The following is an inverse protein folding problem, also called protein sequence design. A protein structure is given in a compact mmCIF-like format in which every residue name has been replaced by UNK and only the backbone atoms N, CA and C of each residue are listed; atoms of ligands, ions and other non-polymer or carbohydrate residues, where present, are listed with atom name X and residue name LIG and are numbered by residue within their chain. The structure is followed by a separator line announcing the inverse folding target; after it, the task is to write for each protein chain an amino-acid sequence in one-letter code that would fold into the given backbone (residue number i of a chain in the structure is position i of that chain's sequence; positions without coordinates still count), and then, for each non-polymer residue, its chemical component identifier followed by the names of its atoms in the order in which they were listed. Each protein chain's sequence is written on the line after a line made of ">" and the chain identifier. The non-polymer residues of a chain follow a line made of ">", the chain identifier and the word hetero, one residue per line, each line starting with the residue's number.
data_IF_073838591615
#
_entry.id   IF_073838591615
#
_cell.length_a   1.000
_cell.length_b   1.000
_cell.length_c   1.000
_cell.angle_alpha   90.00
_cell.angle_beta   90.00
_cell.angle_gamma   90.00
#
_symmetry.space_group_name_H-M   'P 1'
#
loop_
_entity.id
_entity.type
_entity.pdbx_description
1 polymer ?
#
# COMPACT_ATOMS: atom_id res chain seq x y z
N UNK A 1 39.03 -12.33 20.45
CA UNK A 1 38.19 -11.35 21.36
C UNK A 1 37.77 -12.35 22.34
N UNK A 2 37.85 -11.82 23.55
CA UNK A 2 36.77 -11.87 24.88
C UNK A 2 35.34 -12.36 24.25
N UNK A 3 34.67 -13.72 25.03
CA UNK A 3 33.35 -14.34 24.69
C UNK A 3 32.13 -13.29 24.88
N UNK A 4 32.64 -12.46 25.78
CA UNK A 4 31.72 -11.25 26.38
C UNK A 4 31.53 -10.13 25.44
N UNK A 5 32.70 -9.54 24.71
CA UNK A 5 32.96 -9.07 23.62
C UNK A 5 31.78 -9.27 22.22
N UNK A 6 32.22 -10.60 21.96
CA UNK A 6 31.40 -11.41 20.89
C UNK A 6 29.97 -11.57 20.98
N UNK A 7 29.55 -11.79 22.18
CA UNK A 7 28.41 -11.66 23.09
C UNK A 7 27.55 -10.40 23.05
N UNK A 8 28.10 -9.00 23.15
CA UNK A 8 27.81 -7.82 23.12
C UNK A 8 27.83 -7.31 21.18
N UNK A 9 29.04 -7.36 20.53
CA UNK A 9 28.54 -7.46 19.15
C UNK A 9 27.55 -7.88 18.60
N UNK A 10 27.43 -9.26 18.66
CA UNK A 10 26.00 -9.82 17.91
C UNK A 10 24.77 -9.30 18.54
N UNK A 11 25.09 -8.32 19.78
CA UNK A 11 23.43 -8.13 20.39
C UNK A 11 23.40 -7.04 19.74
N UNK A 12 23.99 -6.29 19.53
CA UNK A 12 24.40 -5.03 18.90
C UNK A 12 23.94 -5.17 17.18
N UNK A 13 24.28 -5.89 16.74
CA UNK A 13 23.79 -6.20 15.24
C UNK A 13 22.62 -6.30 15.02
N UNK A 14 22.05 -7.56 15.94
CA UNK A 14 20.65 -7.75 16.02
C UNK A 14 20.14 -6.79 16.61
N UNK A 15 19.72 -5.76 17.30
CA UNK A 15 19.04 -4.53 17.36
C UNK A 15 19.22 -3.44 16.60
N UNK A 16 20.47 -3.06 15.41
CA UNK A 16 20.69 -2.67 14.52
C UNK A 16 19.82 -2.98 13.27
N UNK A 17 20.05 -4.33 12.52
CA UNK A 17 19.07 -4.80 11.67
C UNK A 17 17.55 -4.85 12.23
N UNK A 18 16.81 -5.09 13.63
CA UNK A 18 15.40 -4.52 14.03
C UNK A 18 15.26 -3.14 13.82
N UNK A 19 16.46 -1.97 14.02
CA UNK A 19 15.31 -1.00 13.87
C UNK A 19 15.99 -0.29 12.54
N UNK A 20 16.45 -1.27 11.33
CA UNK A 20 16.72 -0.44 9.92
C UNK A 20 14.79 -1.55 9.50
N UNK A 21 14.45 -2.57 9.56
CA UNK A 21 13.51 -3.42 9.56
C UNK A 21 12.20 -2.48 10.09
N UNK A 22 12.75 -1.70 11.25
CA UNK A 22 11.29 -0.61 11.49
C UNK A 22 11.52 0.31 10.63
N UNK A 23 12.35 1.05 10.97
CA UNK A 23 12.53 2.18 9.83
C UNK A 23 11.74 2.02 8.23
N UNK A 24 12.12 1.24 7.76
CA UNK A 24 11.71 0.68 6.06
C UNK A 24 10.15 0.19 6.15
N UNK A 25 9.56 -0.35 7.23
CA UNK A 25 8.22 -0.32 7.58
C UNK A 25 7.61 0.83 7.64
N UNK A 26 8.19 1.47 8.23
CA UNK A 26 7.44 3.07 8.75
C UNK A 26 7.66 3.45 7.46
N UNK A 27 8.83 3.79 6.73
CA UNK A 27 8.64 4.53 5.02
C UNK A 27 7.65 3.96 4.32
N UNK A 28 7.25 2.30 4.25
CA UNK A 28 6.51 1.97 3.31
C UNK A 28 5.03 2.53 3.69
N UNK A 29 4.89 2.45 4.88
CA UNK A 29 3.40 3.28 5.82
C UNK A 29 3.15 4.47 5.27
N UNK A 30 4.40 4.88 4.64
CA UNK A 30 4.01 6.42 4.30
C UNK A 30 3.52 6.20 2.96
N UNK A 31 4.45 5.50 2.19
CA UNK A 31 4.37 4.88 0.78
C UNK A 31 3.19 4.60 0.58
N UNK A 32 2.20 3.80 0.83
CA UNK A 32 1.38 2.99 1.49
C UNK A 32 -0.19 4.19 1.34
N UNK A 33 0.05 4.76 2.28
CA UNK A 33 -0.93 5.82 2.43
C UNK A 33 -0.96 7.13 1.55
N UNK A 34 0.01 7.40 0.91
CA UNK A 34 0.40 8.40 -0.43
C UNK A 34 -0.49 7.94 -1.18
N UNK A 35 -0.35 6.65 -1.86
CA UNK A 35 -1.02 5.59 -2.96
C UNK A 35 -2.53 5.44 -2.60
N UNK A 36 -2.97 5.04 -1.41
CA UNK A 36 -4.22 4.87 -0.76
C UNK A 36 -4.85 6.44 -0.97
N UNK A 37 -4.31 7.73 -0.82
CA UNK A 37 -4.81 8.85 -1.15
C UNK A 37 -5.16 9.14 -2.17
N UNK A 38 -3.99 8.94 -3.27
CA UNK A 38 -3.99 8.94 -4.79
C UNK A 38 -5.14 8.66 -5.66
N UNK A 39 -5.82 6.53 -5.08
CA UNK A 39 -6.52 5.91 -5.22
C UNK A 39 -7.93 6.73 -5.01
N UNK A 40 -7.70 7.19 -4.27
CA UNK A 40 -9.35 7.91 -3.07
C UNK A 40 -9.49 8.61 -4.00
N UNK A 41 -8.60 9.65 -4.83
CA UNK A 41 -9.26 10.55 -5.22
C UNK A 41 -9.14 10.56 -6.78
N UNK A 42 -8.55 9.41 -7.40
CA UNK A 42 -9.03 8.84 -8.52
C UNK A 42 -10.46 8.21 -8.41
N UNK A 43 -10.73 7.72 -8.30
CA UNK A 43 -12.08 7.13 -7.46
C UNK A 43 -13.22 7.71 -7.12
N UNK A 44 -12.82 9.06 -7.01
CA UNK A 44 -13.83 9.89 -6.73
C UNK A 44 -14.15 10.67 -8.04
N UNK A 45 -12.79 11.14 -8.99
CA UNK A 45 -12.52 11.42 -9.94
C UNK A 45 -13.90 10.61 -11.67
N UNK A 46 -13.84 9.36 -11.61
CA UNK A 46 -14.72 8.38 -11.64
C UNK A 46 -15.80 8.32 -11.20
N UNK A 47 -16.29 8.43 -9.83
CA UNK A 47 -17.54 8.26 -9.66
C UNK A 47 -17.74 10.05 -10.15
N UNK A 48 -17.84 11.10 -10.14
CA UNK A 48 -17.53 12.37 -11.06
C UNK A 48 -18.03 12.54 -12.44
N UNK A 49 -17.21 11.56 -12.69
CA UNK A 49 -17.24 11.02 -14.56
C UNK A 49 -18.57 10.44 -14.32
N UNK A 50 -19.03 9.34 -14.16
CA UNK A 50 -19.89 8.48 -14.32
C UNK A 50 -21.79 8.74 -14.14
N UNK A 51 -21.33 10.15 -13.13
CA UNK A 51 -22.68 11.38 -13.37
C UNK A 51 -23.01 11.97 -13.88
N UNK A 52 -21.92 12.48 -14.56
CA UNK A 52 -21.87 13.26 -15.93
C UNK A 52 -21.84 12.95 -17.03
N UNK A 53 -21.62 11.70 -17.51
CA UNK A 53 -21.71 10.87 -19.06
C UNK A 53 -23.24 10.42 -19.28
N UNK A 54 -23.86 10.72 -18.13
CA UNK A 54 -25.33 10.91 -18.70
C UNK A 54 -25.45 12.30 -19.37
N UNK A 55 -24.84 12.07 -20.41
CA UNK A 55 -25.76 12.83 -21.33
C UNK A 55 -27.59 12.87 -21.01
N UNK A 56 -28.16 13.89 -20.62
CA UNK A 56 -29.80 13.94 -19.98
C UNK A 56 -30.41 14.43 -22.09
N UNK A 57 -29.55 14.16 -23.19
CA UNK A 57 -30.37 14.38 -23.75
C UNK A 57 -30.19 12.98 -25.06
N UNK A 58 -30.54 11.83 -25.54
CA UNK A 58 -30.29 10.81 -26.33
C UNK A 58 -29.80 11.84 -27.30
N UNK A 59 -29.26 11.11 -28.52
CA UNK A 59 -28.74 11.79 -29.74
C UNK A 59 -29.80 10.96 -30.80
N UNK A 60 -30.41 12.10 -31.33
CA UNK A 60 -31.43 11.79 -32.40
C UNK A 60 -31.17 10.01 -32.83
N UNK A 61 -29.56 10.12 -33.33
CA UNK A 61 -29.32 8.81 -34.04
C UNK A 61 -29.37 7.90 -33.04
N UNK A 62 -29.03 7.64 -31.52
CA UNK A 62 -29.19 7.09 -30.95
C UNK A 62 -31.11 6.46 -30.14
N UNK A 63 -31.88 7.19 -30.75
CA UNK A 63 -32.98 6.97 -30.58
C UNK A 63 -33.99 6.13 -31.81
N UNK A 64 -33.25 6.54 -32.89
CA UNK A 64 -33.30 5.90 -34.38
C UNK A 64 -32.64 4.22 -34.13
N UNK A 65 -31.36 4.18 -33.93
CA UNK A 65 -30.73 2.89 -33.83
C UNK A 65 -31.72 2.16 -33.09
N UNK A 66 -31.69 2.57 -31.58
CA UNK A 66 -32.80 1.44 -30.56
C UNK A 66 -34.27 1.28 -30.99
N UNK A 67 -34.91 1.99 -32.22
CA UNK A 67 -36.59 1.34 -32.30
C UNK A 67 -35.81 0.41 -33.78
N UNK A 68 -34.60 0.33 -34.83
CA UNK A 68 -34.30 -0.62 -35.44
C UNK A 68 -33.89 -1.40 -35.23
N UNK A 69 -33.40 -1.64 -33.62
CA UNK A 69 -33.08 -2.93 -32.43
C UNK A 69 -33.98 -4.03 -32.59
N UNK A 70 -35.47 -4.33 -33.66
CA UNK A 70 -36.09 -5.44 -33.26
C UNK A 70 -35.75 -6.19 -32.62
N UNK A 71 -35.64 -7.14 -31.65
CA UNK A 71 -35.64 -8.53 -31.26
C UNK A 71 -34.20 -9.08 -31.33
N UNK A 72 -33.36 -9.05 -31.37
CA UNK A 72 -32.28 -9.75 -30.92
C UNK A 72 -31.33 -9.60 -29.34
N UNK A 73 -31.98 -10.41 -28.30
CA UNK A 73 -31.18 -11.00 -27.17
C UNK A 73 -31.63 -9.98 -26.02
N UNK A 74 -32.20 -10.70 -25.35
CA UNK A 74 -32.07 -10.55 -23.69
C UNK A 74 -31.12 -10.39 -23.58
N UNK A 75 -30.23 -8.84 -23.16
CA UNK A 75 -29.38 -8.60 -22.45
C UNK A 75 -29.09 -9.09 -21.20
N UNK A 76 -28.63 -10.47 -20.99
CA UNK A 76 -28.28 -11.05 -19.80
C UNK A 76 -27.77 -10.06 -18.57
N UNK A 77 -28.73 -9.88 -17.52
CA UNK A 77 -28.23 -8.96 -16.29
C UNK A 77 -27.29 -8.03 -16.80
N UNK A 78 -27.28 -6.77 -16.85
CA UNK A 78 -26.38 -5.50 -17.03
C UNK A 78 -25.88 -5.79 -15.50
N UNK A 79 -24.89 -6.23 -15.26
CA UNK A 79 -24.33 -5.98 -13.68
C UNK A 79 -24.50 -4.53 -13.62
N UNK A 80 -25.08 -3.49 -12.99
CA UNK A 80 -24.67 -2.49 -12.54
C UNK A 80 -24.01 -2.17 -11.51
N UNK A 81 -22.92 -1.64 -11.96
CA UNK A 81 -22.08 -1.54 -10.99
C UNK A 81 -22.33 -0.81 -9.88
N UNK A 82 -22.34 -0.57 -8.68
CA UNK A 82 -22.91 0.00 -7.74
C UNK A 82 -22.07 1.71 -7.50
N UNK A 83 -21.35 1.56 -7.86
CA UNK A 83 -20.25 2.68 -7.72
C UNK A 83 -20.36 3.39 -9.16
N UNK A 84 -20.37 2.92 -10.18
CA UNK A 84 -20.11 3.41 -11.67
C UNK A 84 -21.60 3.79 -12.10
N UNK A 85 -22.41 3.09 -11.65
CA UNK A 85 -23.93 3.01 -12.37
C UNK A 85 -23.77 2.68 -13.46
N UNK A 86 -24.70 2.90 -13.94
CA UNK A 86 -24.87 2.50 -15.86
C UNK A 86 -24.30 3.12 -16.40
N UNK A 87 -23.07 2.67 -16.50
CA UNK A 87 -21.90 3.32 -17.71
C UNK A 87 -21.63 2.79 -19.04
N UNK A 88 -21.30 3.92 -19.46
CA UNK A 88 -21.24 3.01 -21.33
C UNK A 88 -19.54 2.16 -21.44
N UNK A 89 -19.76 0.54 -21.70
CA UNK A 89 -18.56 0.21 -21.61
C UNK A 89 -17.64 0.29 -22.65
N UNK A 90 -17.85 1.37 -23.88
CA UNK A 90 -17.21 1.97 -24.58
C UNK A 90 -16.31 2.95 -24.30
N UNK A 91 -16.87 3.61 -22.98
CA UNK A 91 -16.19 4.65 -23.02
C UNK A 91 -14.31 3.98 -22.18
N UNK A 92 -13.11 4.56 -22.38
CA UNK A 92 -12.02 4.30 -21.71
C UNK A 92 -11.42 5.64 -20.69
N UNK A 93 -10.80 5.25 -20.34
CA UNK A 93 -9.73 5.83 -19.51
C UNK A 93 -8.20 5.50 -19.40
N UNK A 94 -7.54 6.39 -19.03
CA UNK A 94 -5.66 6.17 -19.09
C UNK A 94 -5.59 5.83 -17.97
N UNK A 95 -4.98 4.82 -17.55
CA UNK A 95 -4.20 4.38 -16.32
C UNK A 95 -2.79 4.34 -16.75
N UNK A 96 -2.17 4.74 -15.55
CA UNK A 96 -0.44 4.47 -15.06
C UNK A 96 -0.28 3.06 -14.47
N UNK A 97 0.56 2.28 -14.85
CA UNK A 97 0.67 1.56 -13.80
C UNK A 97 2.10 1.84 -12.95
N UNK A 98 1.15 1.02 -11.82
CA UNK A 98 2.63 1.49 -10.65
C UNK A 98 3.59 1.02 -10.75
N UNK A 99 5.02 1.15 -10.70
CA UNK A 99 6.15 0.74 -10.70
C UNK A 99 6.44 0.82 -12.32
N UNK A 100 5.91 1.71 -13.44
CA UNK A 100 6.45 1.23 -14.59
C UNK A 100 6.26 2.41 -15.46
N UNK A 101 7.15 3.28 -16.21
CA UNK A 101 6.65 4.43 -17.14
C UNK A 101 5.22 3.77 -18.40
N UNK A 102 4.82 3.26 -18.07
CA UNK A 102 3.57 2.58 -19.09
C UNK A 102 2.22 3.17 -18.85
N UNK A 103 1.60 3.66 -20.12
CA UNK A 103 0.68 4.07 -19.84
C UNK A 103 -0.31 3.56 -20.54
N UNK A 104 -1.63 2.57 -20.38
CA UNK A 104 -2.74 2.15 -21.27
C UNK A 104 -3.77 2.67 -21.46
N UNK A 105 -4.79 2.91 -22.15
CA UNK A 105 -6.54 2.95 -22.68
C UNK A 105 -6.68 1.69 -22.33
N UNK A 106 -7.86 1.78 -20.89
CA UNK A 106 -8.34 0.56 -20.57
C UNK A 106 -10.07 0.93 -20.53
N UNK A 107 -10.70 0.32 -20.22
CA UNK A 107 -12.05 0.71 -20.50
C UNK A 107 -12.65 1.15 -19.01
N UNK A 108 -13.40 2.01 -19.17
CA UNK A 108 -14.00 2.95 -17.75
C UNK A 108 -13.92 1.95 -16.13
N UNK A 109 -15.14 0.90 -16.72
CA UNK A 109 -15.22 0.02 -14.96
C UNK A 109 -13.87 -0.37 -14.87
N UNK A 110 -13.24 -1.07 -15.79
CA UNK A 110 -11.95 -1.76 -15.24
C UNK A 110 -11.11 -1.21 -15.33
N UNK A 111 -11.23 0.33 -15.13
CA UNK A 111 -10.11 1.23 -13.64
C UNK A 111 -10.21 1.37 -12.92
N UNK A 112 -11.56 1.44 -12.55
CA UNK A 112 -12.83 1.34 -11.37
C UNK A 112 -12.18 0.14 -10.85
N UNK A 113 -12.12 -0.98 -11.02
CA UNK A 113 -12.43 -1.91 -10.26
C UNK A 113 -10.75 -2.69 -10.34
N UNK A 114 -9.81 -2.00 -10.82
CA UNK A 114 -8.79 -2.02 -10.67
C UNK A 114 -8.54 -1.36 -9.32
N UNK A 115 -8.79 -0.22 -9.35
CA UNK A 115 -8.41 0.84 -8.24
C UNK A 115 -8.81 0.60 -6.94
N UNK A 116 -10.37 0.25 -6.91
CA UNK A 116 -10.94 -0.20 -5.65
C UNK A 116 -10.31 -1.64 -5.17
N UNK A 117 -10.12 -3.08 -5.91
CA UNK A 117 -9.22 -3.64 -5.60
C UNK A 117 -7.84 -3.22 -5.17
N UNK A 118 -6.69 -2.31 -5.47
CA UNK A 118 -5.67 -1.64 -4.85
C UNK A 118 -5.91 -1.16 -3.85
N UNK A 119 -7.30 -0.38 -3.41
CA UNK A 119 -7.55 -0.08 -2.08
C UNK A 119 -7.41 -0.81 -1.29
N UNK A 120 -8.36 -2.18 -1.56
CA UNK A 120 -8.69 -3.18 -0.73
C UNK A 120 -6.69 -3.79 -0.19
N UNK A 121 -6.35 -3.94 -1.20
CA UNK A 121 -5.21 -4.25 -0.91
C UNK A 121 -4.17 -3.50 -0.20
N UNK A 122 -4.29 -2.16 -0.81
CA UNK A 122 -2.81 -1.29 0.28
C UNK A 122 -3.92 -0.99 1.63
N UNK A 123 -5.03 -0.98 2.31
CA UNK A 123 -5.74 -1.30 3.80
C UNK A 123 -4.93 -2.76 4.17
N UNK A 124 -5.24 -3.71 3.48
CA UNK A 124 -4.77 -4.85 4.45
C UNK A 124 -3.14 -4.55 4.44
N UNK A 125 -2.15 -4.59 3.37
CA UNK A 125 -0.63 -4.51 3.78
C UNK A 125 -0.21 -3.21 4.66
N UNK A 126 -0.95 -2.13 4.73
CA UNK A 126 -1.02 -1.22 6.04
C UNK A 126 -1.54 -1.62 7.52
N UNK A 127 -2.26 -2.65 7.78
CA UNK A 127 -2.48 -3.21 8.90
C UNK A 127 -1.89 -3.95 9.27
N UNK A 128 -0.68 -4.92 8.28
CA UNK A 128 -0.10 -5.77 8.59
C UNK A 128 1.42 -4.95 8.75
N UNK A 129 1.68 -3.85 8.16
CA UNK A 129 2.85 -3.38 8.44
C UNK A 129 2.72 -2.45 9.64
N UNK A 130 1.36 -2.37 10.55
CA UNK A 130 1.33 -1.61 11.67
C UNK A 130 1.49 -2.26 12.63
N UNK A 131 1.09 -3.86 12.54
CA UNK A 131 1.22 -5.07 13.65
C UNK A 131 3.17 -5.13 13.20
N UNK A 132 3.59 -5.26 12.43
CA UNK A 132 4.96 -5.80 12.05
C UNK A 132 5.92 -4.14 12.68
N UNK A 133 5.13 -2.91 12.56
CA UNK A 133 6.14 -2.07 13.00
C UNK A 133 5.73 -1.91 14.86
N UNK A 134 5.15 -2.72 15.40
CA UNK A 134 4.15 -2.33 17.36
C UNK A 134 5.05 -3.58 17.56
N UNK A 135 5.37 -4.60 16.83
CA UNK A 135 6.23 -5.83 16.92
C UNK A 135 7.73 -5.78 17.18
N UNK A 136 7.87 -4.94 15.98
CA UNK A 136 9.83 -4.73 15.80
C UNK A 136 9.86 -3.30 16.86
N UNK A 137 8.62 -2.58 17.21
CA UNK A 137 9.07 -1.17 18.69
C UNK A 137 8.80 -2.14 19.67
N UNK A 138 8.46 -3.11 19.91
CA UNK A 138 8.21 -3.39 21.33
C UNK A 138 9.72 -4.45 21.44
N UNK A 139 9.95 -5.50 20.39
CA UNK A 139 11.69 -5.79 20.77
C UNK A 139 12.72 -5.24 20.90
N UNK A 140 12.74 -3.95 20.03
CA UNK A 140 13.82 -3.19 20.66
C UNK A 140 13.43 -2.11 21.79
N UNK A 141 12.39 -2.09 22.51
CA UNK A 141 12.20 -1.53 23.66
C UNK A 141 12.68 -2.32 24.57
N UNK A 142 12.35 -3.95 24.33
CA UNK A 142 12.61 -4.75 25.51
C UNK A 142 14.73 -4.84 25.55
N UNK A 143 14.71 -4.73 24.24
CA UNK A 143 16.50 -4.80 24.71
C UNK A 143 16.65 -3.64 25.16
N UNK A 144 16.33 -2.20 24.56
CA UNK A 144 16.63 -1.04 25.82
C UNK A 144 16.63 -1.32 26.60
N UNK A 145 15.62 -1.67 27.45
CA UNK A 145 15.17 -1.33 29.07
C UNK A 145 16.21 -3.16 29.51
N UNK A 146 16.75 -3.57 28.48
CA UNK A 146 18.20 -4.58 29.08
C UNK A 146 19.55 -3.44 29.10
N UNK A 147 19.77 -2.74 28.43
CA UNK A 147 20.74 -2.02 28.04
C UNK A 147 20.73 -0.88 29.53
N UNK A 148 19.74 -0.55 29.97
CA UNK A 148 19.61 0.07 31.50
C UNK A 148 19.85 -0.69 32.46
N UNK A 149 20.26 -2.18 32.65
CA UNK A 149 20.89 -3.11 33.30
C UNK A 149 22.18 -3.25 33.05
N UNK A 150 22.85 -2.86 32.21
CA UNK A 150 24.27 -2.99 31.95
C UNK A 150 25.18 -1.78 32.71
N UNK A 151 25.10 -1.99 33.86
CA UNK A 151 26.44 -1.46 34.79
C UNK A 151 27.42 -0.78 34.38
N UNK A 152 27.80 0.51 34.40
CA UNK A 152 29.22 1.15 34.17
C UNK A 152 29.92 0.72 34.11
N UNK A 153 30.22 -0.37 35.21
CA UNK A 153 31.10 -1.15 35.99
C UNK A 153 31.78 -2.15 34.64
N UNK A 154 30.53 -2.62 33.87
CA UNK A 154 30.91 -3.93 32.95
C UNK A 154 31.33 -3.07 31.75
N UNK A 155 30.86 -2.11 31.49
CA UNK A 155 31.25 -1.14 30.11
C UNK A 155 33.39 -0.86 30.24
N UNK A 156 33.14 -0.40 32.02
CA UNK A 156 34.40 0.36 32.57
C UNK A 156 35.17 -1.10 32.06
N UNK A 157 34.79 -2.83 32.46
CA UNK A 157 36.18 -3.59 32.30
C UNK A 157 36.04 -4.24 31.27
N UNK A 158 35.26 -3.80 30.15
CA UNK A 158 35.23 -4.52 28.87
C UNK A 158 36.02 -3.66 28.37
N UNK A 159 36.28 -2.16 28.44
CA UNK A 159 36.87 -1.03 27.66
C UNK A 159 38.49 -1.10 28.15
N UNK A 160 38.88 -1.57 29.60
CA UNK A 160 40.01 -1.98 30.17
C UNK A 160 41.06 -2.91 29.68
N UNK A 161 41.81 -2.55 29.22
CA UNK A 161 42.75 -3.39 28.52
C UNK A 161 43.23 -4.24 30.09
N UNK A 162 43.39 -5.21 29.92
CA UNK A 162 44.14 -6.10 30.69
C UNK A 162 45.87 -6.46 30.27
N UNK A 163 46.71 -4.48 30.73
CA UNK A 163 48.06 -5.26 30.41
C UNK A 163 48.39 -6.74 31.34
N UNK A 164 48.76 -7.56 31.03
CA UNK A 164 49.29 -8.77 31.02
C UNK A 164 50.56 -8.79 31.54
N UNK A 165 51.28 -7.98 32.48
CA UNK A 165 53.03 -8.54 32.69
C UNK A 165 53.34 -9.67 31.86
N UNK A 166 55.09 -9.40 31.38
CA UNK A 166 55.68 -10.42 30.63
C UNK A 166 56.40 -11.15 31.73
#
# INVERSE_FOLDING_TARGET
>A
MDPNMKHLQETLVDIETDAEQLLLARHQLVENDKMRNANREALTALRKKARTTKTSVPSPFDVIMKEMEGTSGRELIKEICPTCGNHDPKEHTWLMFPGSDIFARVPFHVTHTILDKDQERLDYDSKKLQSFVKEKSFLISEKGALADKISPGIVKSLVSLTDKPK
#
